data_IF_017112827077
#
_entry.id   IF_017112827077
#
_cell.length_a   1.000
_cell.length_b   1.000
_cell.length_c   1.000
_cell.angle_alpha   90.00
_cell.angle_beta   90.00
_cell.angle_gamma   90.00
#
_symmetry.space_group_name_H-M   'P 1'
#
loop_
_entity.id
_entity.type
_entity.pdbx_description
1 polymer ?
#
# COMPACT_ATOMS: atom_id res chain seq x y z
N UNK A 1 1.40 -1.94 26.16
CA UNK A 1 1.74 -0.72 26.62
C UNK A 1 3.12 -0.11 25.41
N UNK A 2 3.88 -1.54 24.70
CA UNK A 2 4.41 -1.24 23.58
C UNK A 2 3.64 -1.33 22.00
N UNK A 3 2.34 -2.12 22.03
CA UNK A 3 1.80 -2.24 20.91
C UNK A 3 1.39 -1.37 20.35
N UNK A 4 0.58 -0.11 21.41
CA UNK A 4 -0.23 1.20 20.48
C UNK A 4 0.80 2.38 21.43
N UNK A 5 2.15 2.55 22.11
CA UNK A 5 2.58 3.50 22.44
C UNK A 5 4.34 3.80 22.11
N UNK A 6 4.49 2.54 21.81
CA UNK A 6 5.99 3.20 21.59
C UNK A 6 6.05 2.60 20.15
N UNK A 7 5.75 1.63 19.69
CA UNK A 7 5.45 1.31 18.28
C UNK A 7 4.95 2.63 17.41
N UNK A 8 4.61 3.08 18.00
CA UNK A 8 3.60 4.36 17.43
C UNK A 8 4.37 5.27 17.26
N UNK A 9 5.32 5.63 18.21
CA UNK A 9 6.12 6.58 18.53
C UNK A 9 7.45 6.60 17.53
N UNK A 10 7.81 5.02 16.86
CA UNK A 10 8.61 4.23 16.19
C UNK A 10 8.15 4.84 15.07
N UNK A 11 7.49 3.88 14.85
CA UNK A 11 6.53 4.40 13.21
C UNK A 11 6.49 5.58 13.02
N UNK A 12 6.18 6.60 13.47
CA UNK A 12 6.22 8.30 13.43
C UNK A 12 7.72 8.54 13.06
N UNK A 13 8.60 8.69 13.46
CA UNK A 13 9.88 8.93 13.44
C UNK A 13 10.87 8.12 12.23
N UNK A 14 10.31 6.93 11.85
CA UNK A 14 10.83 6.18 11.14
C UNK A 14 10.13 6.60 9.70
N UNK A 15 9.07 7.06 9.62
CA UNK A 15 8.44 8.05 8.72
C UNK A 15 8.56 8.81 8.01
N UNK A 16 9.06 9.68 9.43
CA UNK A 16 9.27 11.17 9.08
C UNK A 16 10.23 11.04 8.50
N UNK A 17 11.43 10.21 9.50
CA UNK A 17 13.00 10.16 8.69
C UNK A 17 13.06 9.85 7.36
N UNK A 18 12.21 8.63 6.83
CA UNK A 18 12.19 7.98 5.10
C UNK A 18 11.79 9.24 4.45
N UNK A 19 10.82 10.08 5.09
CA UNK A 19 10.36 11.24 4.08
C UNK A 19 11.04 12.16 3.44
N UNK A 20 12.00 12.64 4.44
CA UNK A 20 13.11 13.56 4.39
C UNK A 20 13.91 13.17 3.74
N UNK A 21 14.82 11.92 4.18
CA UNK A 21 15.80 11.30 3.46
C UNK A 21 15.37 11.11 1.93
N UNK A 22 14.16 10.63 1.41
CA UNK A 22 13.72 10.03 0.25
C UNK A 22 12.87 11.48 -0.36
N UNK A 23 12.81 12.89 0.10
CA UNK A 23 12.07 13.38 -0.66
C UNK A 23 12.77 13.96 -1.98
N UNK A 24 14.19 13.96 -2.47
CA UNK A 24 14.45 14.63 -3.87
C UNK A 24 14.04 13.39 -4.45
N UNK A 25 14.07 12.24 -3.99
CA UNK A 25 13.65 10.86 -5.08
C UNK A 25 12.34 10.41 -5.57
N UNK A 26 11.29 11.04 -4.40
CA UNK A 26 10.04 11.35 -4.37
C UNK A 26 10.24 12.36 -5.08
N UNK A 27 10.73 13.54 -5.42
CA UNK A 27 10.23 14.75 -6.31
C UNK A 27 10.78 13.99 -7.65
N UNK A 28 11.36 13.53 -8.22
CA UNK A 28 12.22 13.04 -9.42
C UNK A 28 11.06 11.99 -9.99
N UNK A 29 10.56 11.12 -8.97
CA UNK A 29 9.23 10.18 -9.23
C UNK A 29 8.52 10.67 -10.07
N UNK A 30 7.90 11.63 -9.02
CA UNK A 30 6.22 12.76 -9.31
C UNK A 30 6.82 13.52 -10.59
N UNK A 31 7.64 13.82 -10.70
CA UNK A 31 8.42 14.73 -12.35
C UNK A 31 8.18 13.32 -13.24
N UNK A 32 8.66 12.64 -13.32
CA UNK A 32 8.94 11.51 -13.89
C UNK A 32 7.23 10.54 -14.50
N UNK A 33 6.59 10.11 -13.42
CA UNK A 33 5.38 10.01 -13.85
C UNK A 33 4.75 11.15 -14.80
N UNK A 34 4.62 12.23 -13.78
CA UNK A 34 4.07 13.29 -15.07
C UNK A 34 4.24 13.52 -16.05
N UNK A 35 5.59 13.16 -16.84
CA UNK A 35 6.00 13.43 -17.96
C UNK A 35 5.07 12.19 -18.38
N UNK A 36 5.95 11.08 -18.38
CA UNK A 36 5.67 9.84 -18.91
C UNK A 36 3.74 9.80 -19.44
N UNK A 37 2.79 9.68 -18.25
CA UNK A 37 1.53 9.89 -18.89
C UNK A 37 0.66 10.96 -17.98
N UNK A 38 -0.90 11.44 -18.85
CA UNK A 38 -1.09 12.25 -18.42
C UNK A 38 -1.89 11.75 -16.92
N UNK A 39 -2.28 13.14 -15.84
CA UNK A 39 -3.39 12.44 -14.88
C UNK A 39 -2.48 12.64 -13.70
N UNK A 40 -3.31 12.30 -12.28
CA UNK A 40 -2.50 12.47 -11.35
C UNK A 40 -1.16 12.10 -11.00
N UNK A 41 -0.29 12.09 -9.87
CA UNK A 41 1.12 11.69 -9.83
C UNK A 41 0.97 10.65 -8.85
N UNK A 42 -0.21 10.96 -7.74
CA UNK A 42 -0.57 9.65 -6.80
C UNK A 42 -2.05 9.04 -6.97
N UNK A 43 -1.86 7.69 -6.56
CA UNK A 43 -3.30 6.94 -6.83
C UNK A 43 -3.72 6.69 -5.12
N UNK A 44 -4.60 6.86 -5.07
CA UNK A 44 -5.62 6.82 -3.96
C UNK A 44 -6.43 5.52 -4.04
N UNK A 45 -6.66 4.49 -3.27
CA UNK A 45 -7.44 3.51 -2.96
C UNK A 45 -8.24 3.01 -1.73
N UNK A 46 -8.95 3.20 -1.67
CA UNK A 46 -10.18 2.79 0.16
C UNK A 46 -9.23 1.41 0.64
N UNK A 47 -8.88 0.93 1.56
CA UNK A 47 -8.83 0.09 1.93
C UNK A 47 -9.10 -0.09 3.78
N UNK A 48 -8.96 -1.29 3.94
CA UNK A 48 -9.30 -1.36 5.42
C UNK A 48 -8.28 -1.45 6.71
N UNK A 49 -8.42 -0.74 7.71
CA UNK A 49 -7.50 -0.27 8.21
C UNK A 49 -7.60 -0.98 9.80
N UNK A 50 -7.06 -0.59 10.45
CA UNK A 50 -7.03 -1.02 12.53
C UNK A 50 -9.12 -0.72 12.45
N UNK A 51 -9.42 -1.59 13.52
CA UNK A 51 -10.60 -2.18 13.86
C UNK A 51 -11.58 -1.90 12.51
N UNK A 52 -11.07 -2.37 11.52
CA UNK A 52 -12.14 -1.85 10.27
C UNK A 52 -12.28 -0.72 10.07
N UNK A 53 -11.89 0.43 10.17
CA UNK A 53 -12.12 1.26 9.47
C UNK A 53 -11.17 1.63 8.48
N UNK A 54 -12.01 2.66 7.54
CA UNK A 54 -11.60 3.12 6.00
C UNK A 54 -10.06 4.56 6.36
N UNK A 55 -9.75 3.71 5.26
CA UNK A 55 -8.87 4.79 5.24
C UNK A 55 -8.23 4.91 3.13
N UNK A 56 -7.82 6.03 2.98
CA UNK A 56 -6.83 6.06 1.75
C UNK A 56 -5.71 5.67 2.04
N UNK A 57 -5.63 4.77 0.89
CA UNK A 57 -3.75 3.99 0.65
C UNK A 57 -2.98 5.05 0.09
N UNK A 58 -1.97 6.01 -0.13
CA UNK A 58 -1.33 6.20 -0.74
C UNK A 58 -0.33 5.49 -1.82
N UNK A 59 -0.51 5.83 -3.16
CA UNK A 59 0.83 4.97 -4.07
C UNK A 59 1.09 5.89 -5.38
N UNK A 60 2.20 5.80 -5.92
CA UNK A 60 2.26 6.29 -7.43
C UNK A 60 1.67 5.42 -7.73
N UNK A 61 1.10 6.67 -9.14
CA UNK A 61 -0.23 6.26 -10.46
C UNK A 61 1.32 4.99 -11.20
N UNK A 62 0.68 3.95 -11.92
CA UNK A 62 1.92 2.93 -12.19
C UNK A 62 0.59 2.80 -13.43
N UNK A 63 0.00 2.96 -13.30
CA UNK A 63 -1.23 2.47 -14.87
C UNK A 63 -2.11 4.08 -15.38
N UNK A 64 -2.45 4.14 -16.30
CA UNK A 64 -3.41 5.07 -17.34
C UNK A 64 -4.45 5.17 -16.16
N UNK A 65 -5.19 5.95 -16.22
CA UNK A 65 -6.22 6.68 -15.74
C UNK A 65 -7.20 6.09 -16.36
N UNK A 66 -7.51 5.67 -17.32
CA UNK A 66 -8.77 4.39 -17.38
C UNK A 66 -8.82 3.54 -17.58
N UNK A 67 -8.04 2.64 -16.38
CA UNK A 67 -7.85 1.81 -15.82
C UNK A 67 -8.91 1.67 -14.47
N UNK A 68 -9.33 0.36 -14.68
CA UNK A 68 -10.68 -0.31 -13.87
C UNK A 68 -9.93 -0.06 -12.53
N UNK A 69 -10.39 0.94 -11.90
CA UNK A 69 -9.79 1.30 -10.15
C UNK A 69 -10.32 -0.02 -8.95
N UNK A 70 -11.13 -0.35 -9.14
CA UNK A 70 -11.74 -1.27 -7.77
C UNK A 70 -11.80 -3.00 -7.84
N UNK A 71 -10.74 -3.04 -9.15
CA UNK A 71 -10.60 -3.86 -10.17
C UNK A 71 -8.81 -4.86 -9.28
N UNK A 72 -8.38 -6.09 -8.52
CA UNK A 72 -7.62 -5.89 -8.54
C UNK A 72 -6.59 -6.75 -9.75
N UNK A 73 -4.75 -5.95 -9.85
CA UNK A 73 -4.49 -5.84 -11.52
C UNK A 73 -4.64 -7.62 -11.80
N UNK A 74 -4.08 -8.43 -11.14
CA UNK A 74 -4.52 -9.61 -11.82
C UNK A 74 -5.46 -10.29 -12.65
N UNK A 75 -6.49 -9.61 -11.82
CA UNK A 75 -8.03 -10.14 -12.45
C UNK A 75 -8.39 -9.12 -13.75
N UNK A 76 -7.68 -8.41 -14.45
CA UNK A 76 -7.47 -8.29 -15.64
C UNK A 76 -7.09 -8.75 -16.69
N UNK A 77 -7.80 -8.62 -18.03
CA UNK A 77 -7.66 -9.58 -19.18
C UNK A 77 -5.93 -9.51 -19.34
N UNK A 78 -5.87 -8.22 -19.82
CA UNK A 78 -4.35 -8.00 -20.41
C UNK A 78 -3.81 -6.59 -19.05
N UNK A 79 -3.28 -6.61 -18.12
CA UNK A 79 -2.78 -6.19 -17.06
C UNK A 79 -1.75 -5.14 -17.52
N UNK A 80 -0.77 -5.92 -18.63
CA UNK A 80 0.32 -5.37 -18.86
C UNK A 80 -0.22 -4.00 -19.88
N UNK A 81 -0.71 -4.06 -20.46
CA UNK A 81 -1.76 -2.95 -21.40
C UNK A 81 -2.16 -1.67 -21.18
N UNK A 82 -1.99 -1.80 -19.19
CA UNK A 82 -2.86 -0.80 -18.61
C UNK A 82 -1.47 -0.37 -17.82
N UNK A 83 -0.12 -1.04 -17.63
CA UNK A 83 0.78 -0.05 -17.15
C UNK A 83 1.43 0.63 -18.05
N UNK A 84 1.72 1.73 -17.26
CA UNK A 84 2.73 2.66 -17.63
C UNK A 84 4.10 2.52 -18.01
N UNK A 85 4.59 3.26 -18.73
CA UNK A 85 6.40 3.22 -18.90
C UNK A 85 7.29 2.79 -17.65
N UNK A 86 7.31 3.98 -17.09
CA UNK A 86 7.31 4.59 -15.43
C UNK A 86 6.76 3.41 -14.15
N UNK A 87 5.66 2.95 -14.89
CA UNK A 87 4.64 2.09 -13.75
C UNK A 87 5.42 0.65 -13.56
N UNK A 88 6.01 0.29 -14.65
CA UNK A 88 7.22 -1.00 -14.67
C UNK A 88 7.84 -0.88 -14.27
N UNK A 89 8.68 0.05 -14.18
CA UNK A 89 10.14 0.28 -13.32
C UNK A 89 9.62 0.36 -11.85
N UNK A 90 8.67 1.10 -11.46
CA UNK A 90 8.30 1.17 -9.97
C UNK A 90 7.69 0.41 -9.56
N UNK A 91 6.74 -0.54 -10.15
CA UNK A 91 6.67 -1.72 -9.38
C UNK A 91 7.07 -3.10 -9.51
N UNK A 92 8.63 -3.05 -10.46
CA UNK A 92 9.57 -3.77 -10.50
C UNK A 92 10.54 -3.74 -8.88
N UNK A 93 10.41 -2.24 -8.68
CA UNK A 93 11.48 -1.54 -7.69
C UNK A 93 10.68 -1.39 -6.36
N UNK A 94 9.35 -2.13 -6.52
CA UNK A 94 8.92 -1.06 -4.66
C UNK A 94 8.25 -0.02 -5.20
N UNK A 95 9.19 0.93 -5.85
CA UNK A 95 9.35 2.64 -5.28
C UNK A 95 7.05 3.18 -5.55
N UNK A 96 6.41 2.18 -6.28
CA UNK A 96 5.40 3.05 -6.22
C UNK A 96 4.50 2.91 -4.31
N UNK A 97 5.16 2.41 -3.73
CA UNK A 97 5.03 2.17 -2.34
C UNK A 97 5.06 3.42 -1.56
N UNK A 98 6.10 3.83 -1.99
CA UNK A 98 6.61 5.03 -1.00
C UNK A 98 5.79 5.97 -0.60
N UNK A 99 5.09 6.84 -1.33
CA UNK A 99 3.95 7.43 -0.33
C UNK A 99 3.30 6.93 0.73
N UNK A 100 3.24 6.02 0.82
CA UNK A 100 2.65 4.52 1.68
C UNK A 100 3.31 5.59 2.87
N UNK A 101 4.29 6.48 3.33
CA UNK A 101 5.14 6.50 4.39
C UNK A 101 4.16 7.50 4.84
N UNK A 102 3.18 8.70 4.43
CA UNK A 102 3.02 9.50 4.39
C UNK A 102 1.19 8.75 5.48
N UNK A 103 0.72 7.64 4.65
CA UNK A 103 0.05 6.87 5.41
C UNK A 103 0.40 6.42 7.49
N UNK A 104 2.08 6.32 7.56
CA UNK A 104 2.25 5.43 8.47
C UNK A 104 2.54 7.07 9.26
N UNK A 105 2.70 8.51 9.26
CA UNK A 105 2.87 9.50 9.08
C UNK A 105 1.56 10.19 10.22
N UNK A 106 0.64 9.85 9.55
CA UNK A 106 -0.73 10.28 9.38
C UNK A 106 -1.77 9.21 10.58
N UNK A 107 -0.67 7.87 11.14
CA UNK A 107 -1.03 6.96 11.41
C UNK A 107 -2.43 5.89 11.46
N UNK A 108 -2.25 6.21 10.31
CA UNK A 108 -2.95 5.20 9.10
C UNK A 108 -2.53 3.85 9.17
N UNK A 109 -1.36 3.18 8.90
CA UNK A 109 -0.38 2.50 8.85
C UNK A 109 0.67 2.53 9.83
N UNK A 110 1.24 1.54 10.10
CA UNK A 110 2.75 1.11 10.52
C UNK A 110 3.98 0.63 9.39
N UNK A 111 4.94 0.47 9.92
CA UNK A 111 6.10 0.30 9.06
C UNK A 111 5.72 -1.35 8.95
N UNK A 112 5.72 -2.42 10.22
CA UNK A 112 5.43 -3.78 10.06
C UNK A 112 3.80 -3.75 10.47
N UNK A 113 3.23 -4.33 9.81
CA UNK A 113 1.54 -5.08 10.31
C UNK A 113 1.45 -5.82 8.93
N UNK A 114 -0.15 -6.71 9.18
CA UNK A 114 -0.91 -7.07 7.77
C UNK A 114 -0.96 -6.63 6.62
N UNK A 115 -0.69 -6.90 5.31
CA UNK A 115 -1.30 -6.50 3.89
C UNK A 115 -2.71 -5.39 3.94
N UNK A 116 -2.50 -4.21 3.97
CA UNK A 116 -4.21 -3.58 3.68
C UNK A 116 -4.53 -4.23 2.94
N UNK A 117 -6.40 -4.74 3.31
CA UNK A 117 -7.08 -5.87 2.14
C UNK A 117 -7.63 -4.39 1.66
N UNK A 118 -7.92 -4.63 0.65
CA UNK A 118 -9.21 -4.29 -0.30
C UNK A 118 -10.28 -3.98 0.56
N UNK A 119 -11.67 -2.81 0.67
CA UNK A 119 -12.73 -2.87 1.20
C UNK A 119 -13.62 -3.68 0.60
N UNK A 120 -13.74 -4.32 -0.38
CA UNK A 120 -14.83 -5.10 -1.18
C UNK A 120 -13.77 -6.61 -0.87
N UNK A 121 -13.03 -6.84 0.11
CA UNK A 121 -12.14 -8.50 0.41
C UNK A 121 -12.90 -8.89 1.27
N UNK A 122 -14.64 -9.24 1.25
CA UNK A 122 -15.09 -9.48 2.52
C UNK A 122 -14.66 -11.11 3.00
N UNK A 123 -14.36 -11.85 2.09
CA UNK A 123 -13.90 -12.98 3.02
C UNK A 123 -12.52 -13.11 3.25
N UNK A 124 -11.53 -12.47 3.20
CA UNK A 124 -10.36 -11.74 3.41
C UNK A 124 -10.35 -11.16 4.65
N UNK A 125 -11.02 -10.02 5.21
CA UNK A 125 -11.56 -9.07 6.02
C UNK A 125 -12.37 -10.25 7.25
N UNK A 126 -13.37 -11.23 6.89
CA UNK A 126 -13.61 -11.75 7.31
C UNK A 126 -12.79 -13.17 8.35
N UNK A 127 -11.57 -13.88 7.38
CA UNK A 127 -11.29 -14.25 8.49
C UNK A 127 -9.57 -13.71 8.83
N UNK A 128 -9.28 -12.59 8.48
CA UNK A 128 -8.71 -11.89 9.58
C UNK A 128 -9.06 -11.38 10.68
N UNK A 129 -10.62 -11.18 10.95
CA UNK A 129 -11.56 -11.48 12.25
C UNK A 129 -10.45 -12.75 12.89
N UNK A 130 -11.29 -13.45 12.71
CA UNK A 130 -10.63 -15.15 13.68
C UNK A 130 -9.00 -14.90 14.24
N UNK A 131 -8.36 -14.07 13.23
CA UNK A 131 -6.90 -14.51 13.28
C UNK A 131 -6.11 -12.88 14.30
N UNK A 132 -7.40 -11.89 14.81
CA UNK A 132 -7.37 -10.28 15.08
C UNK A 132 -6.36 -9.76 14.31
N UNK A 133 -6.50 -9.95 13.07
CA UNK A 133 -5.03 -9.18 12.30
C UNK A 133 -6.15 -7.61 11.81
N UNK A 134 -7.33 -7.31 12.52
CA UNK A 134 -7.79 -6.64 11.97
C UNK A 134 -7.78 -5.52 13.26
N UNK A 135 -7.52 -6.49 14.35
CA UNK A 135 -7.25 -5.52 15.71
C UNK A 135 -5.82 -4.19 15.85
N UNK A 136 -4.93 -4.20 13.96
CA UNK A 136 -3.93 -4.03 14.59
C UNK A 136 -3.57 -2.74 13.17
N UNK A 137 -2.66 -2.30 13.44
CA UNK A 137 -2.86 -1.21 12.20
C UNK A 137 -1.80 -2.02 10.97
N UNK A 138 -2.64 -1.65 9.55
CA UNK A 138 -2.02 -2.27 8.36
C UNK A 138 -0.69 -1.99 8.47
N UNK A 139 0.30 -2.41 7.41
CA UNK A 139 1.77 -2.57 7.71
C UNK A 139 2.41 -2.31 5.79
N UNK A 140 3.31 -1.22 5.84
CA UNK A 140 3.76 -1.02 4.52
C UNK A 140 4.58 -2.56 3.92
N UNK A 141 5.27 -3.70 5.06
CA UNK A 141 5.51 -4.88 5.12
C UNK A 141 4.90 -5.36 6.04
N UNK A 142 5.29 -6.55 6.34
CA UNK A 142 4.87 -7.38 6.93
C UNK A 142 4.63 -9.55 6.17
N UNK A 143 4.29 -10.46 7.23
CA UNK A 143 4.65 -11.55 6.69
C UNK A 143 4.37 -11.76 5.32
N UNK A 144 2.82 -11.03 4.82
CA UNK A 144 2.67 -11.63 3.21
C UNK A 144 3.35 -11.23 2.73
N UNK A 145 3.82 -9.65 3.05
CA UNK A 145 4.53 -9.19 1.78
C UNK A 145 5.80 -9.72 1.43
N UNK A 146 6.84 -10.81 2.50
CA UNK A 146 7.92 -11.04 2.22
C UNK A 146 8.00 -12.56 1.72
N UNK A 147 6.80 -13.48 2.07
CA UNK A 147 6.42 -14.96 1.79
C UNK A 147 5.55 -14.95 0.14
N UNK A 148 5.38 -13.95 -0.13
CA UNK A 148 4.41 -14.26 -1.54
C UNK A 148 3.70 -13.28 -2.05
N UNK A 149 3.26 -11.68 -1.35
CA UNK A 149 2.65 -11.19 -1.73
C UNK A 149 1.28 -11.26 -2.05
N UNK A 150 0.44 -11.65 -3.23
CA UNK A 150 -0.63 -11.55 -4.09
C UNK A 150 -0.69 -13.12 -4.31
N UNK A 151 0.28 -13.85 -4.20
CA UNK A 151 0.31 -15.53 -4.67
C UNK A 151 0.18 -16.34 -3.35
N UNK A 152 -0.04 -16.24 -2.20
CA UNK A 152 -0.28 -16.67 -0.96
C UNK A 152 -1.74 -17.01 -0.95
N UNK A 153 -2.60 -18.01 -1.16
CA UNK A 153 -3.73 -18.41 -0.25
C UNK A 153 -4.37 -17.24 0.43
N UNK A 154 -5.61 -17.41 0.68
CA UNK A 154 -6.58 -16.50 1.67
C UNK A 154 -5.92 -16.69 2.93
N UNK A 155 -5.73 -17.40 3.37
CA UNK A 155 -5.96 -18.27 4.29
C UNK A 155 -4.28 -17.77 5.04
N UNK A 156 -3.29 -17.43 4.33
CA UNK A 156 -2.19 -17.39 4.29
C UNK A 156 -1.95 -15.85 4.29
N UNK A 157 -2.86 -15.45 3.74
CA UNK A 157 -2.80 -13.45 3.95
C UNK A 157 -3.50 -13.61 4.93
N UNK A 158 -4.82 -14.35 5.71
CA UNK A 158 -5.08 -13.08 7.05
C UNK A 158 -4.39 -13.54 8.17
N UNK A 159 -3.01 -14.54 8.65
CA UNK A 159 -1.94 -14.56 9.28
C UNK A 159 -1.53 -13.41 9.63
#
# INVERSE_FOLDING_TARGET
MYKNGVKRILDFFMSLCGIIVLSPLLIILSIWIKVDSKGPVLFKQKRIGKDKTYFSIYKFRTMYVDTPHDMPTHLLDDPDAFITKAGHVLRKASLDELPQLFNILLGQMAVIGPRPALWNQDDLIALRDEYHANDVRPGLTGWAQIHGRDELEIEEKAQ
#
